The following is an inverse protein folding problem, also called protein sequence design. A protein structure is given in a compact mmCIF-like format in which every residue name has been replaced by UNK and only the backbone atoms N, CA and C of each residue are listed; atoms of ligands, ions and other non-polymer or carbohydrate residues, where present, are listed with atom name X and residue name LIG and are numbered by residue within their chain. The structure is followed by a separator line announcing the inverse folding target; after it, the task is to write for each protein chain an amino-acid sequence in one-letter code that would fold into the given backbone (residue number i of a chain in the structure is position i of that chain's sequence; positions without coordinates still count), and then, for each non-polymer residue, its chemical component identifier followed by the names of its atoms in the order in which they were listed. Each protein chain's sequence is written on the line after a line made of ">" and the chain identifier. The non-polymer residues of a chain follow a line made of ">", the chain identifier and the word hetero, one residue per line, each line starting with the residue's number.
data_IF_739391875687
#
_entry.id   IF_739391875687
#
_cell.length_a   1.000
_cell.length_b   1.000
_cell.length_c   1.000
_cell.angle_alpha   90.00
_cell.angle_beta   90.00
_cell.angle_gamma   90.00
#
_symmetry.space_group_name_H-M   'P 1'
#
loop_
_entity.id
_entity.type
_entity.pdbx_description
1 polymer ?
#
# COMPACT_ATOMS: atom_id res chain seq x y z
N UNK A 1 35.82 -9.12 -94.21
CA UNK A 1 37.19 -10.36 -94.00
C UNK A 1 37.33 -9.90 -92.51
N UNK A 2 37.10 -10.14 -91.04
CA UNK A 2 37.07 -11.94 -90.96
C UNK A 2 35.96 -12.08 -89.28
N UNK A 3 35.41 -13.13 -89.39
CA UNK A 3 34.62 -12.90 -88.47
C UNK A 3 35.08 -12.94 -87.40
N UNK A 4 34.02 -13.24 -86.00
CA UNK A 4 33.72 -13.96 -84.41
C UNK A 4 32.24 -13.91 -84.57
N UNK A 5 31.82 -15.13 -84.30
CA UNK A 5 30.81 -14.91 -83.70
C UNK A 5 30.67 -15.20 -82.09
N UNK A 6 30.15 -14.94 -81.21
CA UNK A 6 28.92 -15.49 -79.99
C UNK A 6 28.15 -13.85 -79.54
N UNK A 7 26.90 -14.16 -78.99
CA UNK A 7 25.72 -15.23 -78.98
C UNK A 7 24.80 -13.94 -78.29
N UNK A 8 23.61 -14.01 -78.69
CA UNK A 8 22.53 -13.56 -78.12
C UNK A 8 21.97 -14.43 -76.66
N UNK A 9 21.85 -14.04 -76.02
CA UNK A 9 20.07 -12.99 -75.14
C UNK A 9 20.08 -12.90 -73.82
N UNK A 10 19.00 -12.56 -72.94
CA UNK A 10 18.70 -10.86 -72.45
C UNK A 10 18.74 -11.02 -70.80
N UNK A 11 18.88 -10.19 -69.95
CA UNK A 11 18.15 -9.56 -69.06
C UNK A 11 17.31 -10.73 -68.18
N UNK A 12 17.14 -10.77 -66.95
CA UNK A 12 16.92 -11.16 -65.98
C UNK A 12 17.25 -10.24 -64.89
N UNK A 13 15.69 -9.64 -63.88
CA UNK A 13 15.77 -9.10 -62.49
C UNK A 13 17.20 -8.56 -61.77
N UNK A 14 17.23 -7.17 -61.48
CA UNK A 14 18.12 -6.67 -60.38
C UNK A 14 16.98 -6.79 -58.89
N UNK A 15 16.13 -7.70 -58.22
CA UNK A 15 15.56 -6.87 -57.26
C UNK A 15 16.89 -6.57 -55.92
N UNK A 16 16.53 -5.49 -55.48
CA UNK A 16 17.34 -4.80 -54.32
C UNK A 16 16.90 -5.56 -53.27
N UNK A 17 17.60 -6.14 -52.58
CA UNK A 17 17.28 -6.52 -51.12
C UNK A 17 17.65 -5.33 -50.17
N UNK A 18 16.63 -4.38 -50.15
CA UNK A 18 17.11 -3.89 -48.38
C UNK A 18 17.29 -4.70 -47.40
N UNK A 19 17.91 -4.43 -46.79
CA UNK A 19 18.65 -5.73 -45.60
C UNK A 19 17.47 -4.47 -44.28
N UNK A 20 16.45 -5.72 -44.02
CA UNK A 20 15.67 -5.19 -42.59
C UNK A 20 16.17 -5.96 -41.75
N UNK A 21 16.50 -4.74 -40.73
CA UNK A 21 17.09 -4.71 -39.47
C UNK A 21 15.61 -5.63 -38.62
N UNK A 22 15.85 -6.85 -38.71
CA UNK A 22 14.59 -7.48 -37.84
C UNK A 22 15.30 -7.30 -36.16
N UNK A 23 14.12 -6.23 -35.49
CA UNK A 23 13.88 -5.71 -34.37
C UNK A 23 14.30 -7.05 -33.55
N UNK A 24 14.80 -7.78 -33.27
CA UNK A 24 14.69 -8.91 -32.22
C UNK A 24 14.37 -8.35 -30.67
N UNK A 25 12.83 -8.23 -31.23
CA UNK A 25 11.96 -8.20 -29.31
C UNK A 25 12.43 -9.63 -28.77
N UNK A 26 13.17 -9.39 -27.95
CA UNK A 26 13.79 -10.44 -26.72
C UNK A 26 12.66 -10.32 -25.81
N UNK A 27 11.55 -11.56 -26.18
CA UNK A 27 10.65 -11.68 -24.91
C UNK A 27 11.21 -11.97 -23.63
N UNK A 28 11.43 -11.34 -22.81
CA UNK A 28 11.93 -10.97 -21.52
C UNK A 28 11.29 -12.71 -20.54
N UNK A 29 12.45 -13.77 -20.62
CA UNK A 29 12.01 -14.98 -20.12
C UNK A 29 11.34 -14.69 -18.72
N UNK A 30 9.76 -15.16 -18.59
CA UNK A 30 9.12 -15.58 -17.35
C UNK A 30 10.09 -16.02 -16.22
N UNK A 31 9.90 -15.52 -15.14
CA UNK A 31 10.03 -15.89 -13.97
C UNK A 31 9.51 -17.09 -13.51
N UNK A 32 10.67 -17.64 -13.10
CA UNK A 32 10.05 -19.17 -12.81
C UNK A 32 9.63 -18.87 -11.27
N UNK A 33 8.86 -20.09 -11.38
CA UNK A 33 7.54 -20.38 -10.29
C UNK A 33 8.72 -20.43 -8.90
N UNK A 34 8.24 -19.68 -7.75
CA UNK A 34 9.13 -20.24 -6.41
C UNK A 34 8.31 -21.37 -5.91
N UNK A 35 8.93 -21.78 -4.84
CA UNK A 35 8.12 -22.78 -3.94
C UNK A 35 7.61 -22.00 -3.23
N UNK A 36 5.94 -22.27 -3.04
CA UNK A 36 5.35 -21.94 -2.18
C UNK A 36 4.70 -22.71 -0.73
N UNK A 37 5.05 -22.12 0.71
CA UNK A 37 4.61 -22.91 1.48
C UNK A 37 3.97 -21.41 2.35
N UNK A 38 2.99 -21.65 2.37
CA UNK A 38 1.86 -20.39 3.05
C UNK A 38 1.04 -21.19 3.77
N UNK A 39 1.24 -20.86 5.07
CA UNK A 39 0.47 -21.76 6.29
C UNK A 39 -1.14 -21.01 6.25
N UNK A 40 -2.05 -22.17 6.55
CA UNK A 40 -3.24 -21.78 6.33
C UNK A 40 -4.17 -21.51 4.56
N UNK A 41 -3.17 -21.57 3.87
CA UNK A 41 -3.76 -20.73 2.65
C UNK A 41 -3.14 -22.03 1.13
N UNK A 42 -3.87 -23.39 1.80
CA UNK A 42 -3.71 -24.77 0.97
C UNK A 42 -4.16 -24.46 -0.93
N UNK A 43 -5.44 -24.01 -0.53
CA UNK A 43 -6.25 -23.67 -2.07
C UNK A 43 -5.79 -22.48 -2.66
N UNK A 44 -5.32 -21.43 -1.92
CA UNK A 44 -4.65 -20.78 -2.72
C UNK A 44 -3.58 -21.00 -3.69
N UNK A 45 -2.68 -21.73 -3.00
CA UNK A 45 -1.31 -22.37 -3.54
C UNK A 45 -1.73 -23.47 -4.48
N UNK A 46 -2.49 -24.07 -4.57
CA UNK A 46 -3.60 -24.99 -5.92
C UNK A 46 -4.21 -23.88 -6.82
N UNK A 47 -4.29 -23.05 -6.75
CA UNK A 47 -5.04 -22.07 -7.41
C UNK A 47 -3.73 -21.24 -8.63
N UNK A 48 -2.87 -21.67 -7.75
CA UNK A 48 -1.78 -20.73 -8.64
C UNK A 48 -0.80 -21.65 -9.68
N UNK A 49 -1.79 -23.33 -9.93
CA UNK A 49 -1.63 -24.08 -10.84
C UNK A 49 0.25 -24.96 -10.75
N UNK A 50 0.36 -25.74 -11.10
CA UNK A 50 1.38 -27.09 -11.18
C UNK A 50 2.90 -26.43 -11.11
N UNK A 51 2.75 -25.56 -11.78
CA UNK A 51 4.66 -24.92 -11.14
C UNK A 51 4.45 -24.38 -10.17
N UNK A 52 3.66 -23.68 -9.33
CA UNK A 52 3.69 -23.22 -7.93
C UNK A 52 3.63 -24.33 -6.67
N UNK A 53 2.99 -25.80 -7.20
CA UNK A 53 2.90 -26.88 -6.47
C UNK A 53 3.72 -27.61 -6.92
N UNK A 54 4.76 -27.01 -7.68
CA UNK A 54 6.14 -28.40 -7.65
C UNK A 54 7.11 -27.96 -7.05
N UNK A 55 8.02 -28.84 -6.04
CA UNK A 55 8.78 -29.41 -5.36
C UNK A 55 10.02 -28.77 -6.07
N UNK A 56 11.02 -27.75 -5.67
CA UNK A 56 12.35 -27.73 -6.52
C UNK A 56 13.17 -27.86 -5.50
N UNK A 57 13.91 -28.73 -5.90
CA UNK A 57 15.59 -29.26 -6.01
C UNK A 57 16.31 -28.33 -5.96
N UNK A 58 16.75 -28.20 -4.79
CA UNK A 58 17.85 -27.42 -4.40
C UNK A 58 19.24 -27.45 -3.96
N UNK A 59 20.58 -27.70 -4.66
CA UNK A 59 21.92 -27.28 -3.12
C UNK A 59 21.14 -26.84 -2.36
N UNK A 60 22.32 -27.34 -1.24
CA UNK A 60 22.74 -26.45 0.31
C UNK A 60 22.93 -25.19 -0.62
N UNK A 61 23.94 -24.57 -1.41
CA UNK A 61 24.57 -23.85 -1.23
C UNK A 61 23.89 -22.79 -1.97
N UNK A 62 23.02 -23.36 -2.92
CA UNK A 62 21.53 -22.45 -3.69
C UNK A 62 20.89 -21.68 -2.69
N UNK A 63 20.08 -22.57 -1.74
CA UNK A 63 19.69 -22.44 -0.30
C UNK A 63 19.85 -21.38 0.28
N UNK A 64 21.26 -21.32 0.68
CA UNK A 64 21.95 -20.49 1.58
C UNK A 64 21.68 -19.56 0.86
N UNK A 65 22.51 -19.26 -0.46
CA UNK A 65 22.09 -18.28 -1.38
C UNK A 65 21.14 -17.27 -1.47
N UNK A 66 19.82 -18.00 -1.80
CA UNK A 66 18.41 -17.55 -1.60
C UNK A 66 18.27 -17.19 -0.39
N UNK A 67 18.24 -17.73 0.82
CA UNK A 67 18.35 -17.13 2.32
C UNK A 67 18.66 -15.68 2.47
N UNK A 68 20.01 -15.88 1.88
CA UNK A 68 20.77 -14.64 2.10
C UNK A 68 20.17 -13.33 1.54
N UNK A 69 19.98 -13.41 -0.01
CA UNK A 69 19.55 -12.31 -0.63
C UNK A 69 18.14 -11.88 -0.23
N UNK A 70 17.30 -13.50 0.23
CA UNK A 70 15.81 -12.51 0.70
C UNK A 70 15.85 -11.73 2.31
N UNK A 71 16.84 -12.34 2.94
CA UNK A 71 17.33 -11.87 4.01
C UNK A 71 17.76 -10.42 4.23
N UNK A 72 19.02 -10.16 2.98
CA UNK A 72 18.92 -8.72 3.06
C UNK A 72 18.08 -7.57 2.27
N UNK A 73 17.34 -8.24 1.66
CA UNK A 73 16.82 -7.41 1.05
C UNK A 73 15.57 -6.63 1.73
N UNK A 74 14.85 -8.12 2.97
CA UNK A 74 14.06 -7.41 4.10
C UNK A 74 14.44 -6.81 5.20
N UNK A 75 15.91 -7.14 5.50
CA UNK A 75 17.02 -6.05 6.23
C UNK A 75 17.11 -4.95 5.78
N UNK A 76 17.40 -4.56 4.83
CA UNK A 76 17.24 -3.25 4.07
C UNK A 76 15.76 -2.41 4.31
N UNK A 77 14.63 -3.25 4.02
CA UNK A 77 13.66 -2.29 3.68
C UNK A 77 13.24 -2.18 4.96
N UNK A 78 13.03 -2.93 6.41
CA UNK A 78 13.12 -2.73 7.37
C UNK A 78 13.88 -1.86 8.00
N UNK A 79 14.96 -1.98 8.19
CA UNK A 79 16.28 -0.93 8.14
C UNK A 79 15.65 0.65 7.59
N UNK A 80 15.20 1.05 6.70
CA UNK A 80 14.41 2.25 6.18
C UNK A 80 13.02 2.47 7.21
N UNK A 81 12.49 1.77 8.03
CA UNK A 81 11.38 1.98 8.78
C UNK A 81 11.24 2.80 9.85
N UNK A 82 10.15 3.27 10.39
CA UNK A 82 9.60 4.03 11.46
C UNK A 82 9.75 2.76 12.75
N UNK A 83 10.07 1.57 12.24
CA UNK A 83 9.34 0.45 13.49
C UNK A 83 11.54 0.03 13.80
N UNK A 84 11.70 0.19 12.69
CA UNK A 84 13.72 -0.36 13.17
C UNK A 84 14.29 1.31 13.59
N UNK A 85 13.67 2.11 13.78
CA UNK A 85 13.88 4.05 14.32
C UNK A 85 13.69 3.54 15.83
N UNK A 86 12.38 2.76 15.93
CA UNK A 86 12.05 2.51 17.43
C UNK A 86 12.90 1.16 18.13
N UNK A 87 13.72 0.06 17.36
CA UNK A 87 14.26 -0.81 17.84
C UNK A 87 13.41 -1.63 17.62
N UNK A 88 12.33 -2.18 17.17
CA UNK A 88 11.80 -3.35 16.11
C UNK A 88 12.95 -3.87 15.29
N UNK A 89 13.14 -5.40 15.61
CA UNK A 89 14.15 -6.32 15.21
C UNK A 89 13.01 -7.44 14.17
N UNK A 90 13.66 -8.12 13.14
CA UNK A 90 12.68 -9.30 12.89
C UNK A 90 12.62 -10.55 13.84
N UNK A 91 13.19 -10.40 14.56
CA UNK A 91 12.44 -11.46 15.97
C UNK A 91 11.76 -10.64 17.36
N UNK A 92 11.23 -9.54 16.87
CA UNK A 92 10.25 -8.81 17.33
C UNK A 92 9.05 -9.07 16.92
N UNK A 93 8.60 -9.45 15.64
CA UNK A 93 7.73 -10.11 15.04
C UNK A 93 7.49 -11.40 14.62
N UNK A 94 8.43 -11.72 14.13
CA UNK A 94 8.70 -13.17 13.48
C UNK A 94 9.18 -14.57 15.02
N UNK A 95 8.41 -15.54 15.11
CA UNK A 95 8.82 -16.53 16.08
C UNK A 95 9.97 -17.38 15.49
N UNK A 96 11.13 -16.99 15.39
CA UNK A 96 11.97 -18.19 14.85
C UNK A 96 12.17 -19.12 15.45
N UNK A 97 11.71 -19.28 16.77
CA UNK A 97 11.67 -20.89 17.58
C UNK A 97 10.82 -21.69 16.79
N UNK A 98 9.40 -21.10 16.29
CA UNK A 98 8.43 -22.27 16.08
C UNK A 98 8.83 -22.52 14.81
N UNK A 99 9.36 -21.44 13.66
CA UNK A 99 10.35 -21.55 12.61
C UNK A 99 10.80 -23.11 12.38
N UNK A 100 11.81 -23.49 13.07
CA UNK A 100 12.65 -24.52 12.95
C UNK A 100 14.35 -24.21 12.32
N UNK A 101 14.55 -22.65 11.88
CA UNK A 101 15.27 -22.32 11.19
C UNK A 101 14.85 -21.20 10.06
N UNK A 102 15.91 -21.21 9.62
CA UNK A 102 16.34 -20.05 8.46
C UNK A 102 15.37 -20.26 6.97
N UNK A 103 15.25 -21.70 6.45
CA UNK A 103 14.96 -22.74 5.58
C UNK A 103 13.88 -22.16 5.12
N UNK A 104 12.91 -21.77 5.32
CA UNK A 104 11.18 -20.90 5.00
C UNK A 104 11.71 -19.79 4.21
N UNK A 105 12.98 -18.79 4.72
CA UNK A 105 12.98 -17.84 3.96
C UNK A 105 13.21 -18.33 2.33
N UNK A 106 13.81 -19.26 2.03
CA UNK A 106 13.95 -19.90 0.65
C UNK A 106 12.34 -19.61 -0.06
N UNK A 107 11.37 -20.21 0.33
CA UNK A 107 10.10 -20.39 0.09
C UNK A 107 8.97 -19.53 0.25
N UNK A 108 7.91 -19.11 -0.17
CA UNK A 108 7.07 -17.71 -0.41
C UNK A 108 6.05 -18.20 0.93
N UNK A 109 6.59 -17.59 1.97
CA UNK A 109 5.37 -18.58 3.13
C UNK A 109 4.49 -17.16 3.66
N UNK A 110 3.97 -17.72 4.82
CA UNK A 110 2.90 -17.01 5.44
C UNK A 110 3.22 -17.38 6.69
N UNK A 111 4.53 -16.60 7.63
CA UNK A 111 5.31 -17.20 8.77
C UNK A 111 4.66 -17.08 9.87
N UNK A 112 4.64 -17.82 11.09
CA UNK A 112 3.73 -17.65 12.42
C UNK A 112 4.55 -16.50 12.97
N UNK A 113 3.55 -15.80 13.61
CA UNK A 113 3.88 -14.58 13.75
C UNK A 113 4.21 -14.63 15.49
N UNK A 114 4.85 -13.65 16.18
CA UNK A 114 5.13 -13.37 17.55
C UNK A 114 4.11 -12.26 17.91
N UNK A 115 3.82 -11.49 17.13
CA UNK A 115 3.42 -9.96 17.20
C UNK A 115 2.74 -9.97 15.56
N UNK A 116 1.48 -9.20 16.22
CA UNK A 116 0.54 -8.59 14.38
C UNK A 116 0.82 -7.02 14.79
N UNK A 117 -0.29 -6.53 13.91
CA UNK A 117 -0.09 -4.76 13.69
C UNK A 117 -0.99 -4.33 14.89
N UNK A 118 -2.44 -5.21 14.86
CA UNK A 118 -3.14 -4.81 15.95
C UNK A 118 -2.48 -4.59 17.54
N UNK A 119 -1.44 -5.66 17.69
CA UNK A 119 -0.79 -5.78 19.19
C UNK A 119 0.18 -4.69 19.43
N UNK A 120 0.12 -3.46 18.65
CA UNK A 120 0.89 -2.13 18.78
C UNK A 120 -0.54 -1.08 18.59
N UNK A 121 -0.68 -1.28 17.19
CA UNK A 121 -1.81 -0.22 16.91
C UNK A 121 -3.25 -0.54 16.90
N UNK A 122 -3.59 -0.52 17.97
CA UNK A 122 -5.02 -0.86 18.75
C UNK A 122 -6.13 0.56 17.88
N UNK A 123 -5.75 1.64 18.32
CA UNK A 123 -6.65 2.46 17.16
C UNK A 123 -6.88 2.26 16.01
N UNK A 124 -5.81 1.82 15.57
CA UNK A 124 -5.83 1.61 13.97
C UNK A 124 -6.76 0.25 13.67
N UNK A 125 -6.47 -1.26 14.58
CA UNK A 125 -7.15 -2.19 14.67
C UNK A 125 -9.16 -1.80 14.79
N UNK A 126 -9.28 -1.10 15.83
CA UNK A 126 -10.53 -0.55 16.36
C UNK A 126 -11.10 0.29 14.97
N UNK A 127 -10.50 0.95 14.41
CA UNK A 127 -10.98 2.14 13.34
C UNK A 127 -11.20 0.94 12.24
N UNK A 128 -9.80 -0.01 11.55
CA UNK A 128 -10.49 -0.75 10.52
C UNK A 128 -11.59 -1.83 10.84
N UNK A 129 -11.80 -2.44 12.59
CA UNK A 129 -12.72 -2.95 12.62
C UNK A 129 -14.27 -2.38 11.98
N UNK A 130 -14.46 -1.31 12.33
CA UNK A 130 -15.89 -0.49 11.47
C UNK A 130 -15.73 -0.53 9.78
N UNK A 131 -14.67 -0.55 9.37
CA UNK A 131 -14.62 -0.81 7.64
C UNK A 131 -15.82 -1.67 7.20
N UNK A 132 -16.15 -0.92 6.03
CA UNK A 132 -17.19 -2.00 5.44
C UNK A 132 -17.01 -2.01 3.72
N UNK A 133 -15.76 -1.15 3.23
CA UNK A 133 -15.10 -1.69 2.03
C UNK A 133 -13.90 -2.81 1.75
N UNK A 134 -13.18 -2.63 3.33
CA UNK A 134 -12.28 -3.44 3.60
C UNK A 134 -12.00 -4.27 4.50
N UNK A 135 -13.14 -4.65 4.64
CA UNK A 135 -13.30 -5.20 6.20
C UNK A 135 -12.62 -7.23 6.00
N UNK A 136 -12.50 -7.27 4.99
CA UNK A 136 -11.98 -9.08 4.51
C UNK A 136 -10.25 -8.52 4.20
N UNK A 137 -9.64 -7.22 4.05
CA UNK A 137 -8.42 -7.19 3.81
C UNK A 137 -7.72 -6.98 5.44
N UNK A 138 -6.73 -8.00 5.31
CA UNK A 138 -5.19 -8.06 6.29
C UNK A 138 -4.71 -6.39 6.17
N UNK A 139 -4.29 -5.51 7.66
CA UNK A 139 -3.17 -4.77 7.59
C UNK A 139 -1.96 -5.16 6.52
N UNK A 140 -1.62 -6.25 6.49
CA UNK A 140 -0.16 -6.62 5.83
C UNK A 140 -1.04 -6.53 3.86
N UNK A 141 -1.94 -6.59 3.60
CA UNK A 141 -2.26 -6.42 2.25
C UNK A 141 -2.22 -4.96 1.26
N UNK A 142 -1.89 -4.12 2.51
CA UNK A 142 -1.82 -2.41 2.45
C UNK A 142 -0.32 -2.35 2.56
N UNK A 143 -0.20 -2.48 3.50
CA UNK A 143 0.75 -2.04 3.99
C UNK A 143 2.29 -2.95 3.83
N UNK A 144 2.04 -3.94 3.27
CA UNK A 144 3.07 -5.32 3.18
C UNK A 144 2.77 -5.63 2.17
N UNK A 145 2.43 -5.14 0.70
CA UNK A 145 2.14 -5.71 -0.20
C UNK A 145 3.26 -6.70 -1.02
N UNK A 146 3.21 -7.99 -1.47
CA UNK A 146 4.05 -8.70 -2.16
C UNK A 146 4.97 -7.53 -3.65
N UNK A 147 6.35 -7.45 -3.55
CA UNK A 147 6.58 -6.65 -4.60
C UNK A 147 8.10 -7.58 -5.52
N UNK A 148 8.20 -7.26 -6.71
CA UNK A 148 9.44 -8.09 -7.18
C UNK A 148 10.87 -7.44 -6.41
N UNK A 149 11.78 -7.78 -7.09
CA UNK A 149 12.98 -6.83 -7.23
C UNK A 149 13.11 -6.27 -7.86
N UNK A 150 14.15 -5.00 -6.92
CA UNK A 150 13.87 -3.07 -7.22
C UNK A 150 14.15 -3.18 -8.45
N UNK A 151 14.76 -3.79 -9.30
CA UNK A 151 15.01 -3.53 -10.58
C UNK A 151 14.21 -4.20 -11.59
N UNK A 152 13.05 -4.60 -11.08
CA UNK A 152 12.20 -5.17 -12.09
C UNK A 152 10.48 -4.70 -11.53
N UNK A 153 10.70 -3.53 -10.56
CA UNK A 153 9.56 -2.63 -10.15
C UNK A 153 8.76 -2.53 -11.42
N UNK A 154 9.22 -1.38 -12.25
CA UNK A 154 8.59 -1.09 -13.65
C UNK A 154 7.86 -2.17 -14.71
N UNK A 155 8.49 -3.25 -14.56
CA UNK A 155 8.14 -4.95 -15.39
C UNK A 155 6.90 -4.86 -14.89
N UNK A 156 7.10 -5.84 -13.50
CA UNK A 156 5.94 -6.03 -12.67
C UNK A 156 4.66 -5.23 -12.88
N UNK A 157 4.78 -4.25 -12.92
CA UNK A 157 3.48 -3.36 -12.99
C UNK A 157 2.89 -3.63 -14.15
N UNK A 158 3.31 -4.59 -14.98
CA UNK A 158 3.04 -4.78 -16.62
C UNK A 158 1.38 -6.03 -16.09
N UNK A 159 2.04 -6.62 -15.14
CA UNK A 159 1.03 -7.73 -14.93
C UNK A 159 1.07 -8.77 -15.36
N UNK A 160 2.10 -9.22 -16.77
CA UNK A 160 2.03 -10.18 -17.40
C UNK A 160 2.78 -11.72 -16.68
N UNK A 161 3.18 -11.17 -15.94
CA UNK A 161 4.35 -12.44 -15.08
C UNK A 161 3.64 -12.81 -13.83
N UNK A 162 3.39 -13.80 -13.18
CA UNK A 162 2.42 -14.15 -12.41
C UNK A 162 2.77 -14.13 -11.20
N UNK A 163 4.74 -14.29 -11.19
CA UNK A 163 5.83 -14.67 -10.34
C UNK A 163 6.64 -13.61 -10.24
N UNK A 164 6.00 -12.21 -10.94
CA UNK A 164 7.17 -11.41 -11.03
C UNK A 164 6.99 -10.92 -9.35
N UNK A 165 5.92 -10.41 -8.54
CA UNK A 165 5.91 -10.04 -7.22
C UNK A 165 5.37 -11.03 -6.01
N UNK A 166 6.18 -11.43 -5.50
CA UNK A 166 6.19 -12.73 -4.60
C UNK A 166 6.40 -12.80 -3.28
N UNK A 167 7.18 -11.38 -2.87
CA UNK A 167 8.24 -11.59 -1.74
C UNK A 167 7.38 -10.53 -0.60
N UNK A 168 7.05 -10.33 -0.19
CA UNK A 168 6.72 -9.52 1.52
C UNK A 168 7.07 -8.29 1.65
N UNK A 169 6.94 -6.93 1.05
CA UNK A 169 7.48 -5.38 1.70
C UNK A 169 7.78 -5.70 3.07
N UNK A 170 8.98 -4.97 3.36
CA UNK A 170 9.52 -4.39 4.75
C UNK A 170 8.81 -3.22 5.32
N UNK A 171 8.34 -2.12 4.28
CA UNK A 171 8.81 -0.94 4.58
C UNK A 171 7.39 -0.06 5.44
N UNK A 172 6.04 -0.66 5.54
CA UNK A 172 5.23 -0.54 6.02
C UNK A 172 4.44 0.90 5.84
N UNK A 173 5.33 2.07 6.11
CA UNK A 173 4.61 3.32 5.47
C UNK A 173 4.07 3.39 4.24
N UNK A 174 2.44 4.00 4.16
CA UNK A 174 1.95 3.77 2.58
C UNK A 174 2.65 5.80 2.23
N UNK A 175 2.91 6.12 1.18
CA UNK A 175 2.37 7.68 0.83
C UNK A 175 2.37 7.82 -0.19
N UNK A 176 0.87 8.51 0.36
CA UNK A 176 -0.10 9.10 -0.72
C UNK A 176 0.03 9.91 -1.80
N UNK A 177 1.59 10.61 -2.19
CA UNK A 177 1.57 11.54 -3.13
C UNK A 177 1.54 10.73 -4.30
N UNK A 178 0.72 10.75 -5.70
CA UNK A 178 0.95 10.80 -6.39
C UNK A 178 1.56 10.07 -7.40
N UNK A 179 2.62 11.03 -7.07
CA UNK A 179 4.17 10.97 -7.93
C UNK A 179 5.11 10.09 -7.28
N UNK A 180 4.95 9.85 -5.98
CA UNK A 180 5.85 9.17 -5.44
C UNK A 180 5.97 7.95 -5.91
N UNK A 181 6.89 6.66 -5.46
CA UNK A 181 7.96 5.96 -6.13
C UNK A 181 8.31 4.96 -5.28
N UNK A 182 7.98 3.85 -5.25
CA UNK A 182 8.98 3.09 -4.02
C UNK A 182 10.26 2.71 -4.97
N UNK A 183 10.76 2.85 -5.72
CA UNK A 183 12.07 2.74 -6.37
C UNK A 183 12.32 4.18 -6.94
N UNK A 184 13.76 4.32 -6.94
CA UNK A 184 14.57 5.43 -8.01
C UNK A 184 15.77 4.98 -8.72
N UNK A 185 16.20 5.49 -9.80
CA UNK A 185 17.26 5.05 -9.95
C UNK A 185 19.04 5.88 -9.61
N UNK A 186 19.70 5.44 -8.77
CA UNK A 186 20.93 5.71 -8.18
C UNK A 186 21.66 5.50 -9.41
N UNK A 187 22.98 6.83 -9.48
CA UNK A 187 23.85 6.65 -10.52
C UNK A 187 24.83 5.64 -10.33
N UNK A 188 25.35 4.99 -9.30
CA UNK A 188 25.97 4.35 -8.60
C UNK A 188 25.74 2.76 -8.69
N UNK A 189 24.39 2.95 -7.81
CA UNK A 189 24.29 1.70 -7.47
C UNK A 189 23.41 0.76 -8.06
N UNK A 190 22.53 2.29 -9.35
CA UNK A 190 21.48 1.45 -9.88
C UNK A 190 20.18 1.46 -9.37
N UNK A 191 19.24 0.55 -9.54
CA UNK A 191 17.86 0.68 -9.04
C UNK A 191 17.55 0.55 -7.54
N UNK A 192 17.08 1.33 -6.25
CA UNK A 192 17.52 1.00 -5.11
C UNK A 192 15.67 1.95 -4.47
N UNK A 193 15.44 1.60 -3.29
CA UNK A 193 14.08 1.88 -2.42
C UNK A 193 14.26 3.53 -2.66
N UNK A 194 13.28 3.96 -3.02
CA UNK A 194 13.08 5.41 -2.50
C UNK A 194 13.28 5.56 -1.14
N UNK A 195 13.18 6.97 -0.96
CA UNK A 195 13.45 7.87 0.85
C UNK A 195 12.48 8.61 0.48
N UNK A 196 11.97 8.69 1.79
CA UNK A 196 10.85 10.19 2.12
C UNK A 196 12.31 11.61 2.85
N UNK A 197 11.36 12.40 3.34
CA UNK A 197 12.16 13.70 3.74
C UNK A 197 12.68 13.30 4.99
N UNK A 198 12.12 12.14 5.73
CA UNK A 198 12.85 11.49 6.85
C UNK A 198 13.94 10.44 7.01
N UNK A 199 13.99 10.11 5.50
CA UNK A 199 14.82 9.51 5.36
C UNK A 199 14.39 7.85 5.44
N UNK A 200 13.28 7.86 5.53
CA UNK A 200 12.28 5.86 5.57
C UNK A 200 11.86 6.12 4.54
N UNK A 201 11.90 4.34 4.00
CA UNK A 201 11.34 3.67 2.84
C UNK A 201 9.92 3.66 2.95
N UNK A 202 8.83 3.50 2.03
CA UNK A 202 7.42 3.46 1.88
C UNK A 202 7.43 2.67 0.59
N UNK A 203 5.72 2.55 1.03
CA UNK A 203 5.01 1.72 -0.19
C UNK A 203 4.23 3.01 -0.87
N UNK A 204 4.69 2.50 -2.22
CA UNK A 204 3.45 3.88 -2.59
C UNK A 204 2.19 3.20 -3.02
N UNK A 205 0.90 4.08 -3.83
CA UNK A 205 -0.51 4.07 -4.07
C UNK A 205 -0.60 2.41 -5.03
N UNK A 206 0.24 2.60 -6.26
CA UNK A 206 0.51 1.65 -7.04
C UNK A 206 0.43 0.29 -6.50
N UNK A 207 1.45 -0.17 -5.47
CA UNK A 207 1.60 -1.04 -4.85
C UNK A 207 0.98 -1.68 -3.89
N UNK A 208 0.67 -0.61 -2.73
CA UNK A 208 -0.53 -0.83 -2.07
C UNK A 208 -1.87 -1.17 -2.38
N UNK A 209 -2.68 -0.51 -3.32
CA UNK A 209 -4.14 -0.38 -3.93
C UNK A 209 -4.10 -1.77 -4.97
N UNK A 210 -3.20 -0.88 -5.92
CA UNK A 210 -3.36 -1.63 -7.73
C UNK A 210 -1.94 -2.29 -7.85
N UNK A 211 -1.64 -3.24 -7.10
CA UNK A 211 -0.40 -3.78 -7.72
C UNK A 211 -1.43 -5.30 -8.57
N UNK A 212 -0.16 -5.67 -9.61
CA UNK A 212 -0.88 -6.78 -10.38
C UNK A 212 0.30 -7.62 -10.04
N UNK A 213 -0.65 -8.42 -8.53
CA UNK A 213 0.34 -9.49 -7.86
C UNK A 213 -0.58 -10.64 -7.49
N UNK A 214 -0.97 -11.96 -8.79
CA UNK A 214 -1.71 -12.56 -8.82
C UNK A 214 -1.02 -13.60 -7.45
N UNK A 215 -0.30 -13.91 -7.22
CA UNK A 215 0.36 -15.27 -6.33
C UNK A 215 0.89 -14.46 -5.03
N UNK A 216 -0.17 -13.48 -4.68
CA UNK A 216 0.06 -12.80 -3.10
C UNK A 216 -1.60 -12.87 -2.64
N UNK A 217 -1.73 -14.02 -1.62
CA UNK A 217 -3.09 -14.34 -1.28
C UNK A 217 -3.29 -13.14 -0.62
N UNK A 218 -3.49 -12.10 -0.21
CA UNK A 218 -4.09 -11.11 0.18
C UNK A 218 -4.65 -10.23 -1.10
N UNK A 219 -4.06 -10.18 -2.02
CA UNK A 219 -4.76 -9.50 -3.47
C UNK A 219 -6.05 -10.80 -4.11
N UNK A 220 -6.08 -12.08 -3.45
CA UNK A 220 -6.74 -12.45 -3.87
C UNK A 220 -7.85 -12.45 -2.91
N UNK A 221 -8.01 -12.68 -1.60
CA UNK A 221 -8.74 -12.59 -0.60
C UNK A 221 -9.69 -10.84 -1.06
N UNK A 222 -8.88 -9.96 -1.00
CA UNK A 222 -9.15 -8.68 -1.75
C UNK A 222 -9.84 -8.78 -2.86
N UNK A 223 -10.29 -9.99 -3.49
CA UNK A 223 -11.26 -10.35 -5.15
C UNK A 223 -10.12 -9.24 -6.15
N UNK A 224 -9.12 -9.84 -5.94
CA UNK A 224 -7.92 -9.26 -7.00
C UNK A 224 -7.22 -7.80 -6.50
N UNK A 225 -7.93 -6.88 -5.65
CA UNK A 225 -7.57 -5.52 -5.36
C UNK A 225 -8.24 -4.54 -6.60
N UNK A 226 -7.40 -3.58 -6.33
CA UNK A 226 -7.50 -2.50 -7.80
C UNK A 226 -6.83 -2.35 -8.88
N UNK A 227 -6.09 -3.58 -9.30
CA UNK A 227 -5.26 -3.86 -10.63
C UNK A 227 -6.18 -3.75 -11.79
N UNK A 228 -5.91 -3.61 -12.69
CA UNK A 228 -6.62 -4.27 -14.27
C UNK A 228 -6.02 -5.53 -14.62
N UNK A 229 -5.40 -6.17 -14.14
CA UNK A 229 -4.46 -7.28 -14.45
C UNK A 229 -5.49 -8.70 -13.25
N UNK A 230 -6.00 -7.88 -12.17
CA UNK A 230 -5.97 -9.14 -11.13
C UNK A 230 -7.63 -9.04 -11.10
N UNK A 231 -8.19 -7.78 -10.97
CA UNK A 231 -9.45 -7.20 -10.10
C UNK A 231 -10.82 -8.23 -10.68
N UNK A 232 -11.63 -8.45 -9.67
CA UNK A 232 -12.99 -9.04 -10.01
C UNK A 232 -14.11 -8.13 -9.31
N UNK A 233 -13.55 -6.36 -9.61
CA UNK A 233 -14.47 -5.73 -8.36
C UNK A 233 -14.69 -4.94 -9.92
N UNK A 234 -16.25 -4.41 -9.47
CA UNK A 234 -16.86 -3.62 -10.30
C UNK A 234 -16.10 -2.67 -11.21
N UNK A 235 -15.98 -1.90 -12.74
CA UNK A 235 -15.61 -1.56 -13.17
C UNK A 235 -14.79 -0.03 -12.63
N UNK A 236 -16.17 0.27 -12.14
CA UNK A 236 -15.19 1.69 -11.44
C UNK A 236 -14.43 1.72 -9.96
N UNK A 237 -13.90 0.50 -9.72
CA UNK A 237 -12.34 0.22 -8.37
C UNK A 237 -11.37 -0.40 -9.29
N UNK A 238 -11.71 -0.29 -11.00
CA UNK A 238 -10.65 -0.89 -11.19
C UNK A 238 -9.05 0.29 -11.57
N UNK A 239 -8.12 0.76 -10.62
CA UNK A 239 -7.31 1.80 -11.24
C UNK A 239 -6.13 1.54 -12.09
N UNK A 240 -5.87 2.46 -13.13
CA UNK A 240 -4.86 2.25 -14.23
C UNK A 240 -3.72 2.85 -13.84
N UNK A 241 -3.91 3.67 -13.01
CA UNK A 241 -2.53 4.42 -12.57
C UNK A 241 -2.49 4.92 -11.31
N UNK A 242 -1.12 5.14 -10.39
CA UNK A 242 -1.37 5.80 -9.33
C UNK A 242 -2.16 7.56 -9.15
N UNK A 243 -2.03 7.91 -10.34
CA UNK A 243 -2.88 9.06 -9.99
C UNK A 243 -4.75 8.72 -9.58
N UNK A 244 -4.95 7.58 -10.93
CA UNK A 244 -6.19 7.65 -10.14
C UNK A 244 -6.65 7.10 -8.74
N UNK A 245 -5.78 5.82 -8.06
CA UNK A 245 -5.71 5.63 -6.98
C UNK A 245 -5.62 6.95 -6.09
N UNK A 246 -4.73 7.58 -5.81
CA UNK A 246 -4.44 9.00 -4.73
C UNK A 246 -5.41 9.48 -5.43
N UNK A 247 -6.37 10.07 -6.48
CA UNK A 247 -7.56 10.67 -6.65
C UNK A 247 -8.28 10.39 -5.56
N UNK A 248 -8.89 8.64 -5.99
CA UNK A 248 -9.93 8.06 -4.99
C UNK A 248 -8.98 8.44 -3.28
N UNK A 249 -7.90 8.21 -3.04
CA UNK A 249 -7.73 8.42 -1.04
C UNK A 249 -8.08 9.57 -1.00
N UNK A 250 -7.87 10.64 -2.12
CA UNK A 250 -7.87 12.34 -1.98
C UNK A 250 -9.22 12.51 -1.83
N UNK A 251 -10.29 11.78 -2.28
CA UNK A 251 -11.64 11.96 -2.20
C UNK A 251 -12.03 11.55 -0.58
N UNK A 252 -11.77 10.69 0.08
CA UNK A 252 -11.42 10.34 1.28
C UNK A 252 -11.08 11.00 2.23
N UNK A 253 -9.70 11.43 1.99
CA UNK A 253 -9.33 12.25 2.95
C UNK A 253 -8.77 13.49 3.22
N UNK A 254 -9.37 14.50 2.35
CA UNK A 254 -9.77 15.77 2.32
C UNK A 254 -10.82 15.67 3.48
N UNK A 255 -12.02 15.69 2.72
CA UNK A 255 -13.35 16.02 3.73
C UNK A 255 -13.21 15.68 5.21
N UNK A 256 -12.48 14.88 5.35
CA UNK A 256 -11.87 14.12 6.69
C UNK A 256 -11.09 15.33 7.52
N UNK A 257 -10.00 15.62 6.21
CA UNK A 257 -8.69 16.64 7.42
C UNK A 257 -9.74 17.88 7.34
N UNK A 258 -10.93 18.57 6.41
CA UNK A 258 -11.31 19.81 6.82
C UNK A 258 -12.38 19.96 7.81
N UNK A 259 -13.03 18.76 8.38
CA UNK A 259 -13.80 18.30 9.11
C UNK A 259 -13.11 18.16 10.12
N UNK A 260 -12.20 17.67 10.27
CA UNK A 260 -11.20 17.29 11.63
C UNK A 260 -10.44 18.58 12.22
N UNK A 261 -10.17 19.23 10.86
CA UNK A 261 -9.33 20.84 11.04
C UNK A 261 -10.75 21.89 11.98
N UNK A 262 -12.07 21.83 11.49
CA UNK A 262 -12.74 22.55 11.96
C UNK A 262 -13.55 22.38 13.34
N UNK A 263 -13.07 21.12 13.73
CA UNK A 263 -13.43 20.87 14.88
C UNK A 263 -12.86 20.68 16.00
N UNK A 264 -11.48 20.97 15.55
CA UNK A 264 -9.99 21.49 16.56
C UNK A 264 -10.22 22.97 16.90
N UNK A 265 -10.61 23.61 15.78
CA UNK A 265 -11.07 24.76 15.94
C UNK A 265 -12.22 25.58 16.36
N UNK A 266 -13.25 24.83 16.26
CA UNK A 266 -13.91 24.91 16.97
C UNK A 266 -14.19 24.41 18.40
N UNK A 267 -13.53 23.35 18.93
CA UNK A 267 -13.60 23.29 20.38
C UNK A 267 -12.27 24.21 21.12
N UNK A 268 -11.05 24.32 20.51
CA UNK A 268 -10.46 25.81 20.99
C UNK A 268 -11.25 27.44 20.97
N UNK A 269 -12.11 27.52 19.95
CA UNK A 269 -13.29 28.88 20.06
C UNK A 269 -14.60 29.37 21.19
N UNK A 270 -15.00 27.80 20.92
CA UNK A 270 -16.22 27.68 22.43
C UNK A 270 -15.18 27.70 23.52
N UNK A 271 -14.07 27.06 24.11
CA UNK A 271 -13.31 26.79 25.21
C UNK A 271 -13.28 28.06 25.76
N UNK A 272 -12.85 29.20 24.73
CA UNK A 272 -12.43 30.60 25.26
C UNK A 272 -13.59 31.30 25.41
N UNK A 273 -14.60 31.26 24.93
CA UNK A 273 -15.95 31.71 25.14
C UNK A 273 -16.60 31.07 26.22
N UNK A 274 -16.66 30.06 26.86
CA UNK A 274 -17.07 29.66 27.99
C UNK A 274 -16.50 30.18 29.26
N UNK A 275 -15.30 30.77 28.78
CA UNK A 275 -14.65 31.60 30.16
C UNK A 275 -14.73 32.85 30.32
N UNK A 276 -15.66 33.68 29.70
CA UNK A 276 -16.10 34.84 29.84
C UNK A 276 -17.42 34.87 28.94
N UNK A 277 -18.27 34.01 29.23
CA UNK A 277 -19.86 33.73 28.95
C UNK A 277 -20.31 33.29 30.32
N UNK A 278 -21.37 34.03 31.02
CA UNK A 278 -21.99 34.15 32.06
C UNK A 278 -23.03 32.99 31.97
N UNK A 279 -23.17 31.71 32.15
CA UNK A 279 -23.62 30.84 32.14
C UNK A 279 -24.13 30.27 33.20
N UNK A 280 -25.41 29.58 33.07
CA UNK A 280 -26.04 28.58 34.61
C UNK A 280 -24.94 27.70 34.65
N UNK A 281 -24.84 26.78 36.11
CA UNK A 281 -24.07 25.85 36.04
C UNK A 281 -24.29 24.62 35.19
N UNK A 282 -25.50 24.48 34.98
CA UNK A 282 -25.66 23.00 33.87
C UNK A 282 -25.87 23.53 32.94
N UNK A 283 -26.00 24.71 32.14
CA UNK A 283 -25.35 25.02 31.10
C UNK A 283 -24.28 24.53 30.68
N UNK A 284 -23.16 25.25 31.67
CA UNK A 284 -21.71 25.47 31.65
C UNK A 284 -21.29 23.83 31.71
N UNK A 285 -21.97 22.80 32.33
CA UNK A 285 -21.70 21.49 32.54
C UNK A 285 -22.03 20.69 31.48
N UNK A 286 -22.66 20.99 30.71
CA UNK A 286 -23.66 20.36 29.38
C UNK A 286 -22.18 20.69 28.04
N UNK A 287 -21.93 21.96 28.40
CA UNK A 287 -21.09 22.84 26.89
C UNK A 287 -19.65 22.35 27.14
N UNK A 288 -19.37 21.76 28.48
CA UNK A 288 -18.12 21.11 28.46
C UNK A 288 -17.94 19.67 27.94
N UNK A 289 -19.24 19.33 28.58
CA UNK A 289 -19.22 17.71 28.05
C UNK A 289 -19.31 17.79 26.32
N UNK A 290 -20.21 18.35 25.56
CA UNK A 290 -20.17 18.65 24.55
C UNK A 290 -18.27 19.08 23.63
N UNK A 291 -18.20 19.60 24.54
CA UNK A 291 -16.89 19.80 23.54
C UNK A 291 -15.40 18.73 24.16
N UNK A 292 -15.65 18.23 25.45
CA UNK A 292 -14.82 16.73 25.75
C UNK A 292 -15.03 15.53 24.36
N UNK A 293 -16.05 15.63 24.12
CA UNK A 293 -17.04 14.59 23.35
C UNK A 293 -16.20 14.61 21.97
N UNK A 294 -16.19 16.11 21.47
CA UNK A 294 -15.76 16.86 20.29
C UNK A 294 -14.20 16.68 20.14
N UNK A 295 -13.46 16.61 21.33
CA UNK A 295 -12.06 16.56 21.37
C UNK A 295 -11.66 15.38 21.08
N UNK A 296 -12.21 14.46 22.04
CA UNK A 296 -12.51 13.12 21.82
C UNK A 296 -12.42 12.50 20.74
N UNK A 297 -13.22 12.89 19.65
CA UNK A 297 -13.22 12.36 18.02
C UNK A 297 -12.45 12.53 17.53
N UNK A 298 -11.92 14.00 17.70
CA UNK A 298 -10.74 14.62 17.02
C UNK A 298 -9.64 13.66 17.04
N UNK A 299 -9.17 13.72 18.40
CA UNK A 299 -7.86 13.00 19.18
C UNK A 299 -7.67 11.74 18.48
N UNK A 300 -9.33 10.61 18.53
CA UNK A 300 -8.83 9.35 18.00
C UNK A 300 -8.64 9.41 15.98
N UNK A 301 -9.35 10.45 15.96
CA UNK A 301 -9.15 10.44 13.83
C UNK A 301 -7.38 10.48 13.90
N UNK A 302 -7.01 11.51 15.07
CA UNK A 302 -5.23 12.32 14.73
C UNK A 302 -4.50 10.86 15.02
N UNK A 303 -4.92 10.26 16.03
CA UNK A 303 -4.01 8.93 16.83
C UNK A 303 -4.01 7.86 15.81
N UNK A 304 -5.56 7.89 14.49
CA UNK A 304 -5.71 6.71 13.80
C UNK A 304 -4.77 6.95 12.33
N UNK A 305 -4.27 8.46 11.94
CA UNK A 305 -3.53 9.16 11.01
C UNK A 305 -3.84 8.52 9.68
N UNK A 306 -5.23 7.48 9.23
CA UNK A 306 -5.11 7.22 7.86
C UNK A 306 -6.15 8.55 6.92
N UNK A 307 -6.80 9.26 8.25
CA UNK A 307 -7.55 10.28 7.75
C UNK A 307 -9.04 9.79 7.05
N UNK A 308 -9.54 8.43 7.55
CA UNK A 308 -10.74 8.15 6.99
C UNK A 308 -9.99 6.21 5.51
N UNK A 309 -9.76 6.32 5.71
CA UNK A 309 -8.80 5.15 4.91
C UNK A 309 -9.34 3.93 5.31
N UNK A 310 -8.60 3.87 6.76
CA UNK A 310 -8.99 2.58 7.66
C UNK A 310 -10.70 2.47 7.38
N UNK A 311 -11.52 3.36 7.59
CA UNK A 311 -13.19 3.54 7.97
C UNK A 311 -13.87 4.49 7.65
N UNK A 312 -13.77 4.67 5.98
CA UNK A 312 -14.66 6.09 5.66
C UNK A 312 -15.48 6.50 6.30
N UNK A 313 -16.39 5.81 6.05
CA UNK A 313 -18.07 5.84 7.13
C UNK A 313 -17.78 6.56 8.04
N UNK A 314 -17.76 5.15 9.13
CA UNK A 314 -17.69 5.69 10.47
C UNK A 314 -16.71 6.78 10.60
N UNK A 315 -15.71 7.01 10.06
CA UNK A 315 -14.87 8.16 10.18
C UNK A 315 -15.83 9.99 9.80
N UNK A 316 -16.41 9.21 8.92
CA UNK A 316 -17.23 10.65 8.25
C UNK A 316 -18.68 10.86 9.40
N UNK A 317 -19.10 9.75 10.26
CA UNK A 317 -20.42 9.82 10.76
C UNK A 317 -19.62 10.10 12.45
N UNK A 318 -18.36 10.19 12.60
CA UNK A 318 -17.79 10.39 14.28
C UNK A 318 -17.70 12.27 14.07
N UNK A 319 -17.19 12.70 12.81
CA UNK A 319 -16.85 13.97 12.44
C UNK A 319 -17.91 14.54 12.74
N UNK A 320 -18.94 14.27 11.80
CA UNK A 320 -20.69 14.80 11.91
C UNK A 320 -21.27 15.53 13.23
N UNK A 321 -20.95 14.30 13.92
CA UNK A 321 -21.53 14.12 15.18
C UNK A 321 -20.71 15.31 16.10
N UNK A 322 -19.26 14.91 16.13
CA UNK A 322 -18.36 16.20 16.63
C UNK A 322 -18.56 17.62 16.23
N UNK A 323 -18.76 17.79 14.91
CA UNK A 323 -19.43 18.97 14.39
C UNK A 323 -21.14 19.64 15.22
N UNK A 324 -21.61 18.46 15.32
CA UNK A 324 -23.02 18.80 16.18
C UNK A 324 -23.21 18.95 17.66
N UNK A 325 -22.29 18.57 18.36
CA UNK A 325 -21.84 18.73 19.47
C UNK A 325 -21.22 20.12 19.86
N UNK A 326 -19.94 20.22 18.87
CA UNK A 326 -19.83 21.80 18.25
C UNK A 326 -21.24 22.75 18.46
N UNK A 327 -21.83 22.47 17.40
CA UNK A 327 -23.06 23.73 17.17
C UNK A 327 -24.05 23.87 18.20
N UNK A 328 -24.28 22.59 19.14
CA UNK A 328 -24.86 22.55 20.44
C UNK A 328 -24.29 23.13 21.29
N UNK A 329 -23.27 23.16 21.77
CA UNK A 329 -22.46 23.86 22.68
C UNK A 329 -22.64 25.13 22.28
N UNK A 330 -22.46 25.97 21.35
CA UNK A 330 -22.60 27.45 20.24
C UNK A 330 -23.63 28.11 21.25
N UNK A 331 -25.03 27.02 20.64
CA UNK A 331 -26.22 27.43 20.97
C UNK A 331 -26.40 27.92 22.51
N UNK A 332 -25.75 26.61 23.53
CA UNK A 332 -25.79 27.12 24.70
C UNK A 332 -24.90 28.57 25.62
N UNK A 333 -23.64 29.04 24.81
CA UNK A 333 -23.08 30.34 24.64
C UNK A 333 -24.06 31.45 24.23
N UNK A 334 -24.91 31.20 23.57
CA UNK A 334 -25.23 32.90 22.52
C UNK A 334 -26.42 32.48 23.57
N UNK A 335 -27.15 31.81 24.08
CA UNK A 335 -28.12 31.77 25.36
C UNK A 335 -27.31 32.22 26.67
N UNK A 336 -26.17 31.88 26.92
CA UNK A 336 -25.65 32.70 27.76
C UNK A 336 -25.24 34.09 27.77
N UNK A 337 -26.04 35.40 27.09
CA UNK A 337 -25.76 36.53 26.90
C UNK A 337 -24.28 37.05 26.27
N UNK A 338 -24.11 35.91 25.60
CA UNK A 338 -22.92 36.45 24.23
C UNK A 338 -23.59 36.79 23.28
N UNK A 339 -23.88 37.90 23.01
CA UNK A 339 -23.80 38.61 22.27
C UNK A 339 -23.09 39.10 20.85
N UNK A 340 -22.91 38.27 19.98
CA UNK A 340 -21.99 38.50 19.21
C UNK A 340 -21.99 40.43 18.98
N UNK A 341 -21.04 40.54 18.98
CA UNK A 341 -20.68 42.03 18.79
C UNK A 341 -21.04 42.41 17.16
N UNK A 342 -22.13 43.09 16.71
CA UNK A 342 -22.93 43.54 16.18
C UNK A 342 -21.74 44.27 15.13
N UNK A 343 -21.34 43.77 13.88
CA UNK A 343 -20.40 44.99 13.47
C UNK A 343 -20.78 46.32 13.35
#
# INVERSE_FOLDING_TARGET
>A
MTTFKKLLRPISALSVLALGSALSFTVAAATPAPEFDIQGKPDFVKSLGDAANTKIERSTEETKRLIAEVYNDKLEQHAMSKHFEKGLTCVTCHDQQRQGGPDWMAKVTNPPMKKTCQDCHTVQADMQSHTRSHKDVDCIGCHMPNIPVVSKFEEALKGTDRFAAVRRAHLYKINTDAQASMVTKDPEKGWVYSRDKEDHGFVDLQWSCGRPAPADWTVCEGRGCHSPATSELDKGLIYKSQQEIAYEVQKVQRPVKESWDRVVKGVDRITKLLEITKMTPADQTEARLLLDKAAEIADLIKKDGSWGAHASHYTKDRLAAAESYLAKAQVLIDNGGYRHATK
#
